data_IF_731900156346
#
_entry.id   IF_731900156346
#
_cell.length_a   1.000
_cell.length_b   1.000
_cell.length_c   1.000
_cell.angle_alpha   90.00
_cell.angle_beta   90.00
_cell.angle_gamma   90.00
#
_symmetry.space_group_name_H-M   'P 1'
#
loop_
_entity.id
_entity.type
_entity.pdbx_description
1 polymer ?
#
# COMPACT_ATOMS: atom_id res chain seq x y z
N UNK A 1 -54.36 -54.96 -13.42
CA UNK A 1 -54.27 -56.65 -13.97
C UNK A 1 -52.68 -56.53 -14.59
N UNK A 2 -51.82 -57.57 -14.39
CA UNK A 2 -51.51 -57.92 -13.48
C UNK A 2 -50.04 -57.73 -12.78
N UNK A 3 -49.36 -57.94 -11.72
CA UNK A 3 -48.02 -57.80 -11.00
C UNK A 3 -46.80 -58.83 -11.25
N UNK A 4 -45.81 -58.51 -11.13
CA UNK A 4 -45.32 -59.32 -10.32
C UNK A 4 -44.69 -58.95 -9.40
N UNK A 5 -44.50 -59.18 -7.35
CA UNK A 5 -43.55 -59.13 -6.88
C UNK A 5 -41.97 -59.46 -7.23
N UNK A 6 -40.83 -58.73 -6.44
CA UNK A 6 -39.67 -59.35 -6.57
C UNK A 6 -39.11 -59.02 -5.11
N UNK A 7 -38.35 -60.00 -4.44
CA UNK A 7 -37.94 -59.95 -3.30
C UNK A 7 -36.18 -59.48 -3.32
N UNK A 8 -35.90 -58.84 -2.43
CA UNK A 8 -34.53 -58.48 -1.81
C UNK A 8 -33.46 -59.11 -2.04
N UNK A 9 -32.15 -58.43 -3.11
CA UNK A 9 -30.97 -58.79 -2.48
C UNK A 9 -30.33 -57.71 -1.95
N UNK A 10 -29.96 -57.39 -0.56
CA UNK A 10 -29.32 -56.61 0.11
C UNK A 10 -27.72 -56.84 0.07
N UNK A 11 -27.25 -56.68 -1.69
CA UNK A 11 -25.97 -56.54 -1.90
C UNK A 11 -25.30 -55.24 -0.90
N UNK A 12 -24.75 -56.16 0.44
CA UNK A 12 -23.66 -55.37 1.01
C UNK A 12 -22.63 -54.51 0.05
N UNK A 13 -23.27 -53.05 0.44
CA UNK A 13 -22.42 -52.42 -0.09
C UNK A 13 -20.45 -52.96 0.57
N UNK A 14 -19.58 -53.01 -0.07
CA UNK A 14 -18.00 -53.50 0.14
C UNK A 14 -17.88 -52.40 1.80
N UNK A 15 -17.98 -52.72 2.62
CA UNK A 15 -17.37 -52.08 3.81
C UNK A 15 -16.02 -51.41 3.47
N UNK A 16 -16.10 -50.24 2.74
CA UNK A 16 -14.48 -49.69 2.92
C UNK A 16 -14.31 -49.37 4.46
N UNK A 17 -14.16 -50.19 5.44
CA UNK A 17 -13.04 -50.48 6.63
C UNK A 17 -11.56 -50.30 6.02
N UNK A 18 -11.88 -49.45 5.29
CA UNK A 18 -10.32 -48.40 5.30
C UNK A 18 -10.12 -47.50 6.50
N UNK A 19 -9.21 -47.87 7.68
CA UNK A 19 -9.05 -46.80 8.39
C UNK A 19 -8.27 -45.53 7.85
N UNK A 20 -9.04 -44.13 7.36
CA UNK A 20 -7.87 -43.41 6.88
C UNK A 20 -6.89 -43.34 7.31
N UNK A 21 -5.19 -43.97 6.80
CA UNK A 21 -4.38 -43.70 7.01
C UNK A 21 -4.03 -42.78 7.12
N UNK A 22 -4.04 -42.01 8.60
CA UNK A 22 -3.36 -41.09 8.61
C UNK A 22 -1.78 -40.85 8.09
N UNK A 23 -2.27 -39.80 6.97
CA UNK A 23 -0.81 -39.66 5.98
C UNK A 23 -0.10 -38.99 7.65
N UNK A 24 1.17 -39.87 7.35
CA UNK A 24 1.54 -39.46 9.07
C UNK A 24 1.98 -37.74 9.13
N UNK A 25 1.48 -37.71 10.44
CA UNK A 25 1.25 -36.64 11.01
C UNK A 25 2.31 -35.99 11.56
N UNK A 26 2.65 -34.72 10.61
CA UNK A 26 4.26 -34.36 10.94
C UNK A 26 3.85 -33.31 12.42
N UNK A 27 4.92 -32.79 12.51
CA UNK A 27 4.89 -32.07 14.39
C UNK A 27 4.76 -30.49 13.15
N UNK A 28 3.57 -29.36 14.04
CA UNK A 28 3.34 -28.35 13.37
C UNK A 28 4.19 -27.66 12.74
N UNK A 29 5.27 -27.30 13.99
CA UNK A 29 6.64 -26.37 13.43
C UNK A 29 7.06 -27.30 11.46
N UNK A 30 7.10 -28.50 11.57
CA UNK A 30 7.27 -29.23 10.51
C UNK A 30 6.29 -28.65 9.11
N UNK A 31 5.14 -28.88 9.62
CA UNK A 31 3.61 -28.32 8.84
C UNK A 31 3.83 -27.40 8.24
N UNK A 32 4.14 -25.78 9.40
CA UNK A 32 4.47 -24.53 8.80
C UNK A 32 4.82 -24.50 7.52
N UNK A 33 6.34 -25.04 8.14
CA UNK A 33 7.44 -24.73 7.29
C UNK A 33 7.31 -25.42 6.19
N UNK A 34 7.37 -26.39 5.68
CA UNK A 34 6.42 -26.92 4.59
C UNK A 34 5.19 -26.04 3.69
N UNK A 35 4.51 -25.76 4.64
CA UNK A 35 3.34 -24.94 3.84
C UNK A 35 4.25 -23.53 3.47
N UNK A 36 4.51 -22.67 4.21
CA UNK A 36 5.57 -21.58 3.88
C UNK A 36 6.55 -21.91 2.72
N UNK A 37 7.40 -23.07 2.74
CA UNK A 37 7.90 -23.25 1.35
C UNK A 37 7.06 -23.61 0.46
N UNK A 38 6.24 -24.14 0.32
CA UNK A 38 5.34 -24.65 -1.16
C UNK A 38 4.83 -23.38 -1.78
N UNK A 39 4.63 -22.14 -1.66
CA UNK A 39 4.03 -21.15 -1.70
C UNK A 39 5.50 -20.24 -2.92
N UNK A 40 5.11 -19.77 -3.73
CA UNK A 40 6.31 -18.70 -4.12
C UNK A 40 5.73 -17.52 -4.96
N UNK A 41 6.43 -16.24 -4.73
CA UNK A 41 5.50 -15.45 -4.87
C UNK A 41 5.39 -15.30 -6.67
N UNK A 42 3.67 -14.89 -7.06
CA UNK A 42 3.92 -14.67 -8.13
C UNK A 42 4.24 -13.77 -9.04
N UNK A 43 4.06 -14.08 -10.54
CA UNK A 43 4.98 -12.41 -11.55
C UNK A 43 4.35 -11.16 -10.36
N UNK A 44 4.75 -10.07 -10.58
CA UNK A 44 4.44 -8.47 -10.44
C UNK A 44 3.41 -8.12 -10.79
N UNK A 45 2.34 -7.06 -10.73
CA UNK A 45 1.51 -7.26 -10.93
C UNK A 45 1.42 -5.55 -11.13
N UNK A 46 0.81 -4.84 -12.05
CA UNK A 46 0.43 -3.41 -12.30
C UNK A 46 -1.08 -3.08 -11.53
N UNK A 47 -1.74 -2.87 -10.44
CA UNK A 47 -2.97 -2.38 -10.14
C UNK A 47 -3.12 -1.11 -9.86
N UNK A 48 -4.51 -0.49 -9.96
CA UNK A 48 -4.70 0.88 -9.18
C UNK A 48 -4.39 1.33 -8.17
N UNK A 49 -4.19 2.29 -7.33
CA UNK A 49 -3.58 2.48 -6.44
C UNK A 49 -4.24 2.44 -5.48
N UNK A 50 -5.94 2.83 -5.60
CA UNK A 50 -7.16 2.05 -4.51
C UNK A 50 -7.15 0.93 -4.55
N UNK A 51 -6.57 -0.19 -4.85
CA UNK A 51 -6.26 -1.46 -4.95
C UNK A 51 -5.20 -2.10 -4.36
N UNK A 52 -4.21 -1.12 -4.23
CA UNK A 52 -2.72 -1.55 -3.77
C UNK A 52 -2.88 -1.80 -2.15
N UNK A 53 -3.62 -1.37 -1.34
CA UNK A 53 -3.65 -1.64 0.16
C UNK A 53 -3.70 -3.14 0.56
N UNK A 54 -2.50 -3.48 1.39
CA UNK A 54 -2.61 -4.92 1.72
C UNK A 54 -1.75 -5.83 0.46
N UNK A 55 -1.44 -4.84 -0.49
CA UNK A 55 -0.21 -6.11 -1.13
C UNK A 55 1.17 -5.70 -0.78
N UNK A 56 2.17 -6.27 -1.24
CA UNK A 56 3.30 -6.23 -1.24
C UNK A 56 4.44 -6.05 -2.30
N UNK A 57 4.89 -4.55 -2.26
CA UNK A 57 5.53 -3.79 -3.21
C UNK A 57 6.59 -5.22 -4.04
N UNK A 58 6.33 -4.99 -4.96
CA UNK A 58 7.22 -6.18 -5.76
C UNK A 58 8.66 -5.51 -5.88
N UNK A 59 9.53 -4.13 -6.12
CA UNK A 59 10.63 -3.62 -5.93
C UNK A 59 10.71 -2.49 -5.26
N UNK A 60 11.18 -1.69 -5.52
CA UNK A 60 11.96 -0.26 -4.72
C UNK A 60 10.96 0.74 -5.64
N UNK A 61 10.66 1.18 -4.49
CA UNK A 61 9.45 2.58 -5.19
C UNK A 61 10.14 4.30 -4.71
N UNK A 62 11.53 4.43 -5.49
CA UNK A 62 12.05 6.08 -5.33
C UNK A 62 11.20 7.13 -5.49
N UNK A 63 11.59 8.15 -4.57
CA UNK A 63 11.21 9.28 -5.13
C UNK A 63 11.67 9.70 -6.70
N UNK A 64 10.40 9.94 -7.46
CA UNK A 64 10.69 10.91 -8.82
C UNK A 64 11.62 12.25 -8.33
N UNK A 65 11.59 12.97 -7.14
CA UNK A 65 11.85 14.42 -7.43
C UNK A 65 11.85 14.45 -5.70
N UNK A 66 12.61 16.09 -5.34
CA UNK A 66 12.25 16.08 -4.10
C UNK A 66 10.80 16.75 -3.68
N UNK A 67 10.68 16.79 -2.48
CA UNK A 67 9.20 17.05 -2.05
C UNK A 67 9.62 17.93 -0.65
N UNK A 68 9.30 19.39 -0.64
CA UNK A 68 9.10 20.27 -1.62
C UNK A 68 9.55 20.33 -2.79
N UNK A 69 9.25 20.18 -3.90
CA UNK A 69 9.86 20.68 -5.32
C UNK A 69 10.83 22.28 -5.46
N UNK A 70 10.26 22.80 -4.10
CA UNK A 70 10.77 23.96 -4.07
C UNK A 70 10.85 24.71 -2.56
N UNK A 71 11.51 26.03 -2.08
CA UNK A 71 11.91 26.32 -0.66
C UNK A 71 10.24 26.79 -0.42
N UNK A 72 9.69 26.37 0.22
CA UNK A 72 8.28 26.54 0.86
C UNK A 72 8.39 27.12 2.10
N UNK A 73 7.53 28.14 2.51
CA UNK A 73 7.47 28.76 3.77
C UNK A 73 6.71 27.72 4.65
N UNK A 74 7.26 27.28 6.08
CA UNK A 74 6.78 26.42 6.67
C UNK A 74 5.63 26.87 7.57
N UNK A 75 5.74 28.52 7.94
CA UNK A 75 4.38 28.87 8.38
C UNK A 75 4.54 30.17 7.59
N UNK A 76 3.02 30.83 8.30
CA UNK A 76 2.84 32.21 7.46
C UNK A 76 3.92 33.70 8.17
N UNK A 77 4.02 34.27 7.56
CA UNK A 77 5.03 35.37 8.27
C UNK A 77 5.40 36.25 6.67
N UNK A 78 6.73 36.35 7.38
CA UNK A 78 7.64 37.04 6.33
C UNK A 78 8.62 36.88 5.44
N UNK A 79 9.18 36.63 4.38
CA UNK A 79 10.60 36.13 3.67
C UNK A 79 11.11 37.88 3.44
N UNK A 80 12.61 37.69 4.51
CA UNK A 80 13.07 38.99 4.49
C UNK A 80 13.93 38.93 4.27
N UNK A 81 15.17 40.05 3.43
CA UNK A 81 16.59 40.41 3.32
C UNK A 81 16.69 41.23 4.05
N UNK A 82 17.93 41.24 5.09
CA UNK A 82 18.88 42.19 6.26
C UNK A 82 17.90 42.29 7.48
N UNK A 83 19.04 43.44 7.95
CA UNK A 83 18.05 44.26 8.90
C UNK A 83 16.99 44.96 9.07
N UNK A 84 15.70 44.57 10.15
CA UNK A 84 14.74 45.50 9.79
C UNK A 84 15.22 47.07 10.13
N UNK A 85 14.17 48.21 9.98
CA UNK A 85 13.15 47.84 9.38
C UNK A 85 12.91 47.17 8.15
N UNK A 86 12.25 46.82 7.60
CA UNK A 86 11.38 46.09 6.49
C UNK A 86 10.40 46.49 5.65
N UNK A 87 10.68 46.80 4.40
CA UNK A 87 9.71 47.30 3.29
C UNK A 87 8.72 46.20 2.92
N UNK A 88 7.65 46.61 2.80
CA UNK A 88 6.89 45.01 2.33
C UNK A 88 6.68 45.21 0.47
N UNK A 89 7.00 44.16 -0.20
CA UNK A 89 7.47 44.44 -1.34
C UNK A 89 6.19 43.94 -2.10
N UNK A 90 5.58 42.77 -1.32
CA UNK A 90 4.27 42.38 -1.85
C UNK A 90 4.19 41.06 -0.90
N UNK A 91 3.56 40.26 -2.27
CA UNK A 91 2.69 38.84 -0.89
C UNK A 91 3.35 37.37 -1.95
N UNK A 92 3.76 36.38 -1.05
CA UNK A 92 3.55 35.27 -1.99
C UNK A 92 2.66 33.94 -1.13
N UNK A 93 2.09 33.65 -1.71
CA UNK A 93 1.14 32.46 -1.61
C UNK A 93 1.10 31.23 -1.88
N UNK A 94 0.65 29.80 -1.83
CA UNK A 94 0.59 28.50 -2.06
C UNK A 94 0.29 28.49 -3.51
N UNK A 95 0.72 28.12 -4.74
CA UNK A 95 0.36 28.41 -5.42
C UNK A 95 0.80 29.75 -6.44
N UNK A 96 0.90 30.24 -5.85
CA UNK A 96 1.17 31.94 -6.61
C UNK A 96 2.11 32.54 -5.83
N UNK A 97 3.67 32.44 -6.11
CA UNK A 97 4.98 32.93 -5.90
C UNK A 97 4.64 34.28 -6.30
N UNK A 98 5.50 34.78 -5.22
CA UNK A 98 6.08 36.37 -5.80
C UNK A 98 7.12 36.25 -6.39
N UNK A 99 7.29 37.40 -7.58
CA UNK A 99 8.38 37.24 -8.65
C UNK A 99 9.23 38.48 -8.12
N UNK A 100 10.44 38.29 -7.92
CA UNK A 100 11.32 39.41 -7.60
C UNK A 100 12.63 38.84 -6.59
N UNK A 101 13.41 39.61 -6.39
CA UNK A 101 14.31 39.66 -5.54
C UNK A 101 14.35 40.52 -4.26
N UNK A 102 14.48 40.06 -3.04
CA UNK A 102 14.46 41.01 -2.00
C UNK A 102 15.84 41.88 -1.91
N UNK A 103 15.74 42.76 -2.26
CA UNK A 103 17.13 43.87 -1.49
C UNK A 103 17.06 43.56 -0.03
N UNK A 104 18.18 44.52 0.20
CA UNK A 104 18.49 44.89 2.16
C UNK A 104 17.55 45.57 2.05
N UNK A 105 16.57 45.02 3.50
CA UNK A 105 15.59 46.05 3.66
C UNK A 105 14.45 45.63 3.08
N UNK A 106 14.36 44.65 2.77
CA UNK A 106 12.74 44.24 1.95
C UNK A 106 12.42 43.20 2.73
N UNK A 107 10.88 43.00 3.04
CA UNK A 107 10.25 41.90 2.54
C UNK A 107 9.47 41.27 1.72
N UNK A 108 8.24 40.21 1.91
CA UNK A 108 7.57 39.29 0.90
C UNK A 108 6.78 39.07 2.41
N UNK A 109 5.19 39.20 2.37
CA UNK A 109 4.26 38.39 2.87
C UNK A 109 4.35 36.95 2.38
N UNK A 110 4.65 35.94 3.42
CA UNK A 110 4.27 34.45 2.96
C UNK A 110 3.45 34.00 3.82
N UNK A 111 2.66 32.86 2.99
CA UNK A 111 1.80 31.91 3.85
C UNK A 111 2.59 30.44 3.61
N UNK A 112 2.01 29.56 4.73
CA UNK A 112 2.26 28.20 4.39
C UNK A 112 2.36 27.44 3.41
N UNK A 113 2.99 26.89 2.74
CA UNK A 113 3.28 26.29 1.47
C UNK A 113 3.66 27.00 -0.08
N UNK A 114 3.62 28.59 0.16
CA UNK A 114 4.14 29.73 -1.03
C UNK A 114 5.36 29.18 -1.22
#
# INVERSE_FOLDING_TARGET
MPAPTSAAVAEASPSRTGTPSHQQAVPWAEARLRAHRAARPGPPQRVPLRDAAGLTLAGDLPALGPQPAFDTAAMDGYAVSGSPPWDVRGTARAGRAWRGVLGPGDCVRISTGS
#
